data_IF_603759930071
#
_entry.id   IF_603759930071
#
_cell.length_a   1.000
_cell.length_b   1.000
_cell.length_c   1.000
_cell.angle_alpha   90.00
_cell.angle_beta   90.00
_cell.angle_gamma   90.00
#
_symmetry.space_group_name_H-M   'P 1'
#
loop_
_entity.id
_entity.type
_entity.pdbx_description
1 polymer ?
#
# COMPACT_ATOMS: atom_id res chain seq x y z
N UNK A 1 -1.87 1.02 -7.25
CA UNK A 1 -0.65 1.51 -6.54
C UNK A 1 0.41 0.63 -6.17
N UNK A 2 -0.53 -0.78 -5.59
CA UNK A 2 0.64 -1.60 -5.12
C UNK A 2 1.69 -2.94 -5.78
N UNK A 3 0.87 -2.52 -7.25
CA UNK A 3 1.37 -3.18 -8.32
C UNK A 3 2.68 -2.45 -8.81
N UNK A 4 2.64 -0.90 -8.60
CA UNK A 4 3.57 -0.21 -9.02
C UNK A 4 4.29 0.24 -8.23
N UNK A 5 4.35 -0.14 -6.85
CA UNK A 5 5.51 -0.21 -5.57
C UNK A 5 6.24 -1.47 -5.79
N UNK A 6 5.38 -2.54 -6.04
CA UNK A 6 6.40 -3.54 -6.54
C UNK A 6 7.07 -3.52 -7.43
N UNK A 7 6.76 -2.84 -8.62
CA UNK A 7 7.98 -2.84 -9.70
C UNK A 7 9.15 -1.52 -9.06
N UNK A 8 8.81 -0.67 -8.49
CA UNK A 8 9.80 0.47 -8.12
C UNK A 8 10.80 -0.15 -7.11
N UNK A 9 10.09 -0.98 -6.30
CA UNK A 9 10.90 -2.18 -5.18
C UNK A 9 11.80 -2.39 -5.81
N UNK A 10 11.54 -3.72 -7.05
CA UNK A 10 12.19 -4.49 -7.80
C UNK A 10 13.11 -3.38 -8.83
N UNK A 11 13.17 -2.82 -9.00
CA UNK A 11 13.76 -1.29 -9.38
C UNK A 11 14.77 -0.93 -8.96
N UNK A 12 14.40 -0.62 -7.51
CA UNK A 12 15.41 0.28 -6.27
C UNK A 12 16.31 -1.43 -5.68
N UNK A 13 15.74 -2.96 -5.94
CA UNK A 13 17.08 -4.14 -5.55
C UNK A 13 17.75 -3.94 -6.52
N UNK A 14 17.67 -4.14 -7.85
CA UNK A 14 18.69 -3.97 -9.27
C UNK A 14 19.28 -2.94 -9.35
N UNK A 15 19.53 -1.76 -8.94
CA UNK A 15 20.22 -0.69 -8.53
C UNK A 15 20.93 -1.04 -7.62
N UNK A 16 20.76 -1.07 -6.36
CA UNK A 16 21.40 -1.98 -5.11
C UNK A 16 22.39 -2.57 -5.79
N UNK A 17 22.14 -3.69 -6.26
CA UNK A 17 23.14 -4.83 -6.75
C UNK A 17 24.04 -4.31 -7.83
N UNK A 18 23.79 -3.25 -8.50
CA UNK A 18 24.79 -2.40 -9.71
C UNK A 18 25.42 -1.15 -9.04
N UNK A 19 25.23 -1.31 -7.20
CA UNK A 19 26.38 0.18 -6.46
C UNK A 19 25.70 1.75 -7.11
N UNK A 20 24.40 1.27 -7.48
CA UNK A 20 23.92 2.98 -7.63
C UNK A 20 22.77 3.41 -6.59
N UNK A 21 23.50 3.72 -5.74
CA UNK A 21 23.17 3.99 -4.43
C UNK A 21 21.56 5.47 -4.49
N UNK A 22 22.12 6.69 -5.10
CA UNK A 22 21.01 7.40 -5.49
C UNK A 22 20.12 6.93 -6.25
N UNK A 23 20.04 6.22 -7.13
CA UNK A 23 18.91 5.55 -8.04
C UNK A 23 18.17 4.67 -6.71
N UNK A 24 18.69 3.50 -5.89
CA UNK A 24 18.20 3.10 -5.09
C UNK A 24 17.07 4.00 -4.16
N UNK A 25 17.92 5.07 -3.52
CA UNK A 25 17.55 5.33 -2.60
C UNK A 25 15.97 6.26 -3.11
N UNK A 26 16.35 7.28 -4.30
CA UNK A 26 15.31 6.98 -5.22
C UNK A 26 14.00 6.42 -5.16
N UNK A 27 14.01 5.55 -5.87
CA UNK A 27 13.53 4.63 -6.01
C UNK A 27 12.05 3.62 -4.60
N UNK A 28 13.05 3.85 -3.90
CA UNK A 28 12.95 3.13 -2.07
C UNK A 28 11.90 4.20 -2.13
N UNK A 29 12.07 6.02 -1.67
CA UNK A 29 11.14 6.57 -1.85
C UNK A 29 10.09 6.91 -1.96
N UNK A 30 10.12 6.66 -3.39
CA UNK A 30 9.06 6.40 -4.40
C UNK A 30 8.03 5.29 -3.90
N UNK A 31 8.55 3.79 -3.32
CA UNK A 31 8.27 2.85 -3.04
C UNK A 31 7.37 3.54 -1.72
N UNK A 32 7.69 3.79 -1.06
CA UNK A 32 7.12 4.24 0.49
C UNK A 32 5.87 4.92 0.39
N UNK A 33 6.14 6.22 -0.69
CA UNK A 33 5.20 7.11 -0.83
C UNK A 33 4.17 6.79 -1.80
N UNK A 34 4.48 5.66 -2.59
CA UNK A 34 3.08 4.69 -2.74
C UNK A 34 2.56 3.79 -1.88
N UNK A 35 3.30 3.35 -0.95
CA UNK A 35 2.83 2.93 -0.21
C UNK A 35 1.72 3.69 1.04
N UNK A 36 2.35 4.73 1.40
CA UNK A 36 1.31 6.12 2.17
C UNK A 36 0.49 6.40 1.35
N UNK A 37 0.42 6.88 0.15
CA UNK A 37 -0.99 6.65 -0.58
C UNK A 37 -1.88 5.91 -0.75
N UNK A 38 -1.40 4.37 -1.05
CA UNK A 38 -3.07 3.51 -0.82
C UNK A 38 -3.54 3.75 0.69
N UNK A 39 -2.34 3.61 1.59
CA UNK A 39 -2.81 3.57 2.96
C UNK A 39 -4.05 5.24 3.04
N UNK A 40 -3.50 6.21 2.56
CA UNK A 40 -4.79 7.31 2.83
C UNK A 40 -5.91 6.92 1.71
N UNK A 41 -5.90 6.26 0.57
CA UNK A 41 -7.28 6.18 -0.18
C UNK A 41 -7.96 4.73 0.73
N UNK A 42 -7.27 3.86 1.37
CA UNK A 42 -7.83 3.29 1.96
C UNK A 42 -8.48 4.18 3.37
N UNK A 43 -7.98 4.73 3.98
CA UNK A 43 -8.79 5.31 4.70
C UNK A 43 -9.98 6.34 4.11
N UNK A 44 -9.91 6.69 3.34
CA UNK A 44 -11.13 7.58 2.56
C UNK A 44 -12.30 6.09 2.45
N UNK A 45 -11.96 5.22 1.77
CA UNK A 45 -12.64 4.34 1.46
C UNK A 45 -13.75 3.82 2.47
N UNK A 46 -13.04 3.69 3.83
CA UNK A 46 -13.99 3.61 5.15
C UNK A 46 -14.27 4.41 5.22
N UNK A 47 -13.79 5.43 4.95
CA UNK A 47 -14.79 6.81 5.45
C UNK A 47 -16.18 6.99 4.80
N UNK A 48 -16.28 6.70 3.46
CA UNK A 48 -17.22 6.66 2.19
C UNK A 48 -18.10 5.65 2.40
N UNK A 49 -17.91 4.07 3.42
CA UNK A 49 -18.42 3.19 2.80
C UNK A 49 -19.51 3.34 3.90
N UNK A 50 -20.68 3.07 3.02
CA UNK A 50 -22.23 3.03 3.61
C UNK A 50 -22.27 1.89 4.46
N UNK A 51 -21.71 1.09 4.91
CA UNK A 51 -21.85 0.08 5.71
C UNK A 51 -20.33 0.05 6.55
N UNK A 52 -20.84 -0.66 7.94
CA UNK A 52 -19.64 -0.11 9.23
C UNK A 52 -19.38 -2.15 9.24
N UNK A 53 -18.55 -1.92 9.98
CA UNK A 53 -18.10 -3.66 10.80
C UNK A 53 -19.20 -4.26 11.77
N UNK A 54 -19.83 -3.74 11.91
CA UNK A 54 -21.29 -3.78 12.61
C UNK A 54 -22.41 -4.84 11.30
N UNK A 55 -22.41 -4.08 10.49
CA UNK A 55 -23.62 -4.69 9.76
C UNK A 55 -23.04 -6.03 8.88
N UNK A 56 -23.69 -7.17 9.82
CA UNK A 56 -23.60 -8.78 9.48
C UNK A 56 -22.76 -9.49 9.07
N UNK A 57 -22.48 -10.28 8.04
CA UNK A 57 -21.00 -10.89 7.89
C UNK A 57 -20.43 -10.22 7.09
N UNK A 58 -21.44 -9.54 6.20
CA UNK A 58 -20.73 -8.80 4.65
C UNK A 58 -19.74 -7.55 5.27
N UNK A 59 -20.01 -6.71 6.36
CA UNK A 59 -19.56 -5.79 7.16
C UNK A 59 -18.13 -6.21 7.69
N UNK A 60 -18.26 -7.59 8.53
CA UNK A 60 -17.61 -7.86 9.48
C UNK A 60 -16.84 -8.45 8.54
N UNK A 61 -16.51 -9.19 8.05
CA UNK A 61 -15.64 -9.89 6.94
C UNK A 61 -14.92 -9.04 5.96
N UNK A 62 -15.39 -8.22 5.38
CA UNK A 62 -14.67 -6.85 4.46
C UNK A 62 -13.88 -6.19 5.82
N UNK A 63 -14.49 -5.57 6.31
CA UNK A 63 -13.26 -4.74 7.03
C UNK A 63 -12.55 -5.19 8.24
N UNK A 64 -12.62 -6.97 8.71
CA UNK A 64 -11.54 -8.18 9.14
C UNK A 64 -10.49 -7.78 8.27
N UNK A 65 -11.00 -8.44 7.08
CA UNK A 65 -9.89 -8.69 5.54
C UNK A 65 -9.26 -7.46 5.18
N UNK A 66 -9.63 -7.05 5.07
CA UNK A 66 -8.96 -5.37 4.72
C UNK A 66 -8.07 -4.42 5.52
N UNK A 67 -8.98 -4.49 7.08
CA UNK A 67 -7.97 -3.91 7.83
C UNK A 67 -6.74 -4.85 8.43
N UNK A 68 -6.70 -5.68 8.57
CA UNK A 68 -5.79 -6.87 8.78
C UNK A 68 -4.76 -6.80 7.50
N UNK A 69 -5.24 -6.16 6.49
CA UNK A 69 -3.66 -6.29 5.25
C UNK A 69 -3.02 -5.24 5.20
N UNK A 70 -3.98 -4.19 5.95
CA UNK A 70 -3.17 -2.79 6.10
C UNK A 70 -2.77 -2.55 7.26
N UNK A 71 -2.35 -3.37 7.75
CA UNK A 71 -1.52 -3.04 9.20
C UNK A 71 0.30 -4.09 9.09
#
# INVERSE_FOLDING_TARGET
>A
ILLSSGVTLTAAHHFMMVGKKDKCNNLLLTTVLLGIYFTFLQYIEYMEASFTIADSIYGSTFFMATGFHGI
#
